data_IF_009130802965
#
_entry.id   IF_009130802965
#
_cell.length_a   1.000
_cell.length_b   1.000
_cell.length_c   1.000
_cell.angle_alpha   90.00
_cell.angle_beta   90.00
_cell.angle_gamma   90.00
#
_symmetry.space_group_name_H-M   'P 1'
#
loop_
_entity.id
_entity.type
_entity.pdbx_description
1 polymer ?
#
# COMPACT_ATOMS: atom_id res chain seq x y z
N UNK A 1 37.66 6.12 27.79
CA UNK A 1 37.10 5.28 26.40
C UNK A 1 35.67 5.81 26.43
N UNK A 2 35.17 6.81 26.57
CA UNK A 2 35.16 8.04 25.24
C UNK A 2 34.39 7.11 24.20
N UNK A 3 33.33 8.10 23.76
CA UNK A 3 32.22 8.02 22.45
C UNK A 3 30.50 7.88 22.70
N UNK A 4 30.12 9.21 22.16
CA UNK A 4 29.00 9.03 21.63
C UNK A 4 28.13 10.27 22.70
N UNK A 5 28.18 11.59 22.67
CA UNK A 5 27.28 13.22 22.55
C UNK A 5 27.51 12.78 21.35
N UNK A 6 25.39 12.13 21.11
CA UNK A 6 25.18 13.37 19.87
C UNK A 6 24.06 12.22 19.62
N UNK A 7 22.49 12.74 19.61
CA UNK A 7 21.89 13.66 19.51
C UNK A 7 20.92 14.18 20.10
N UNK A 8 20.64 14.46 21.53
CA UNK A 8 19.74 15.26 22.34
C UNK A 8 20.10 17.07 21.59
N UNK A 9 19.31 17.07 20.50
CA UNK A 9 19.26 18.38 20.20
C UNK A 9 18.02 18.87 20.56
N UNK A 10 17.90 20.45 20.81
CA UNK A 10 16.50 20.92 21.62
C UNK A 10 15.55 20.78 20.47
N UNK A 11 16.01 20.70 18.81
CA UNK A 11 15.03 20.57 17.77
C UNK A 11 14.05 19.56 18.03
N UNK A 12 15.29 18.51 18.50
CA UNK A 12 14.04 17.24 18.34
C UNK A 12 13.40 17.39 19.78
N UNK A 13 13.68 17.71 20.97
CA UNK A 13 12.73 17.98 21.95
C UNK A 13 11.23 18.69 21.72
N UNK A 14 11.58 20.15 20.75
CA UNK A 14 10.83 21.10 20.08
C UNK A 14 10.05 19.92 19.01
N UNK A 15 10.36 19.43 17.92
CA UNK A 15 9.64 18.55 17.11
C UNK A 15 8.31 17.88 17.99
N UNK A 16 8.96 17.32 19.55
CA UNK A 16 8.32 16.53 19.42
C UNK A 16 6.74 17.21 21.03
N UNK A 17 7.28 18.37 20.88
CA UNK A 17 6.60 19.27 21.28
C UNK A 17 5.62 20.37 20.74
N UNK A 18 5.81 20.19 19.40
CA UNK A 18 5.36 21.17 18.71
C UNK A 18 4.02 20.16 18.19
N UNK A 19 3.64 19.02 18.14
CA UNK A 19 2.42 18.13 17.78
C UNK A 19 1.90 17.22 18.28
N UNK A 20 1.11 17.76 19.82
CA UNK A 20 -0.23 17.10 19.85
C UNK A 20 -0.93 17.40 20.82
N UNK A 21 -1.97 18.43 20.01
CA UNK A 21 -2.91 19.05 20.95
C UNK A 21 -4.15 17.86 19.74
N UNK A 22 -5.64 17.65 21.11
CA UNK A 22 -6.53 16.92 20.55
C UNK A 22 -6.89 17.14 19.10
N UNK A 23 -7.10 18.86 18.65
CA UNK A 23 -6.95 18.96 17.47
C UNK A 23 -6.22 18.02 16.17
N UNK A 24 -4.92 18.84 16.73
CA UNK A 24 -3.87 18.04 15.31
C UNK A 24 -4.14 16.39 15.44
N UNK A 25 -4.55 15.81 16.67
CA UNK A 25 -5.03 14.16 16.59
C UNK A 25 -5.61 14.11 15.29
N UNK A 26 -7.33 14.60 15.58
CA UNK A 26 -8.60 14.76 14.82
C UNK A 26 -8.00 15.06 13.29
N UNK A 27 -7.11 16.31 12.96
CA UNK A 27 -7.23 16.82 11.78
C UNK A 27 -6.35 15.74 11.13
N UNK A 28 -4.90 15.18 11.82
CA UNK A 28 -4.26 14.18 11.27
C UNK A 28 -5.25 12.77 10.68
N UNK A 29 -5.81 12.36 12.09
CA UNK A 29 -6.64 11.50 11.59
C UNK A 29 -7.64 11.44 10.71
N UNK A 30 -8.54 12.54 10.30
CA UNK A 30 -9.27 13.06 9.17
C UNK A 30 -8.05 12.45 7.95
N UNK A 31 -7.31 13.39 7.49
CA UNK A 31 -5.91 13.95 6.91
C UNK A 31 -5.92 12.24 6.43
N UNK A 32 -5.20 11.20 7.42
CA UNK A 32 -4.96 9.59 6.77
C UNK A 32 -6.43 9.34 6.47
N UNK A 33 -7.36 9.25 6.83
CA UNK A 33 -8.70 9.03 6.82
C UNK A 33 -9.03 8.91 5.46
N UNK A 34 -9.29 10.12 4.63
CA UNK A 34 -9.63 10.51 3.84
C UNK A 34 -9.08 10.59 2.57
N UNK A 35 -7.52 10.72 2.92
CA UNK A 35 -5.99 11.00 1.53
C UNK A 35 -5.52 9.20 1.37
N UNK A 36 -5.16 8.72 2.94
CA UNK A 36 -4.08 7.26 2.57
C UNK A 36 -4.95 6.61 1.61
N UNK A 37 -6.22 5.91 1.87
CA UNK A 37 -6.47 5.43 0.83
C UNK A 37 -6.14 5.72 -0.61
N UNK A 38 -6.62 6.50 -1.32
CA UNK A 38 -5.99 7.65 -2.61
C UNK A 38 -4.58 7.08 -2.67
N UNK A 39 -4.12 7.69 -1.74
CA UNK A 39 -2.37 7.57 -1.94
C UNK A 39 -1.85 6.23 -2.13
N UNK A 40 -2.49 5.20 -0.90
CA UNK A 40 -1.71 4.02 -1.23
C UNK A 40 -1.97 3.29 -2.53
N UNK A 41 -3.41 3.56 -3.03
CA UNK A 41 -3.85 3.16 -4.81
C UNK A 41 -3.32 3.86 -5.76
N UNK A 42 -2.74 5.01 -5.43
CA UNK A 42 -2.20 5.75 -6.95
C UNK A 42 -0.50 5.59 -6.79
N UNK A 43 0.01 4.70 -6.27
CA UNK A 43 1.69 4.86 -5.46
C UNK A 43 2.03 3.56 -5.50
N UNK A 44 1.28 2.86 -5.51
CA UNK A 44 2.09 1.04 -5.23
C UNK A 44 1.60 0.30 -5.85
N UNK A 45 1.71 -1.12 -6.47
CA UNK A 45 1.78 -1.92 -7.45
C UNK A 45 0.83 -2.91 -7.16
N UNK A 46 0.80 -3.29 -4.73
CA UNK A 46 -0.01 -3.62 -4.41
C UNK A 46 -0.28 -3.24 -3.15
N UNK A 47 -1.29 -3.24 -2.91
CA UNK A 47 -2.43 -2.74 -1.36
C UNK A 47 -2.30 -4.34 -0.96
N UNK A 48 -1.74 -4.31 0.08
CA UNK A 48 -2.33 -5.21 1.37
C UNK A 48 -3.33 -4.76 2.72
N UNK A 49 -4.22 -5.20 2.83
CA UNK A 49 -5.53 -5.32 3.97
C UNK A 49 -5.08 -6.46 4.67
N UNK A 50 -4.63 -6.38 6.07
CA UNK A 50 -4.32 -6.89 7.09
C UNK A 50 -5.19 -7.16 8.41
N UNK A 51 -6.19 -8.44 8.17
CA UNK A 51 -6.96 -7.94 9.76
C UNK A 51 -6.88 -9.35 10.50
N UNK A 52 -7.29 -9.78 11.49
CA UNK A 52 -7.85 -10.61 12.35
C UNK A 52 -9.15 -11.47 12.07
N UNK A 53 -10.03 -10.47 10.95
CA UNK A 53 -11.36 -10.84 10.88
C UNK A 53 -11.39 -12.14 9.67
N UNK A 54 -11.71 -13.34 10.01
CA UNK A 54 -11.62 -14.31 8.64
C UNK A 54 -12.69 -13.77 7.50
N UNK A 55 -12.07 -14.47 6.42
CA UNK A 55 -12.60 -13.51 4.93
C UNK A 55 -14.45 -13.64 5.07
N UNK A 56 -15.10 -14.75 5.66
CA UNK A 56 -15.97 -14.84 5.32
C UNK A 56 -16.78 -13.73 6.01
N UNK A 57 -16.42 -13.08 7.22
CA UNK A 57 -17.04 -12.00 7.51
C UNK A 57 -17.92 -10.92 6.60
N UNK A 58 -19.34 -10.51 6.68
CA UNK A 58 -19.59 -8.79 6.36
C UNK A 58 -18.70 -8.12 6.27
N UNK A 59 -18.06 -7.83 7.49
CA UNK A 59 -17.47 -6.90 7.96
C UNK A 59 -16.15 -6.36 6.97
N UNK A 60 -15.78 -7.63 7.23
CA UNK A 60 -14.12 -7.39 6.18
C UNK A 60 -14.64 -7.31 4.58
N UNK A 61 -15.55 -7.70 4.57
CA UNK A 61 -15.83 -7.37 2.89
C UNK A 61 -15.90 -6.10 2.77
N UNK A 62 -17.22 -5.47 3.71
CA UNK A 62 -17.40 -4.16 3.78
C UNK A 62 -16.33 -3.01 3.78
N UNK A 63 -15.35 -3.32 4.53
CA UNK A 63 -14.07 -2.29 5.29
C UNK A 63 -13.16 -2.35 3.79
N UNK A 64 -13.53 -3.65 2.94
CA UNK A 64 -13.10 -3.58 1.62
C UNK A 64 -13.11 -2.97 0.49
N UNK A 65 -14.70 -3.03 0.38
CA UNK A 65 -15.03 -2.57 -0.94
C UNK A 65 -15.26 -1.05 -0.38
N UNK A 66 -15.23 -0.46 1.11
CA UNK A 66 -15.58 0.64 1.34
C UNK A 66 -13.88 1.34 1.22
N UNK A 67 -13.09 0.91 1.33
CA UNK A 67 -11.74 1.26 1.37
C UNK A 67 -11.55 1.73 -0.39
N UNK A 68 -11.91 0.44 -1.47
CA UNK A 68 -11.82 0.28 -2.81
C UNK A 68 -12.25 1.36 -3.17
N UNK A 69 -13.80 2.09 -2.83
CA UNK A 69 -14.74 3.15 -3.27
C UNK A 69 -13.67 4.34 -2.92
N UNK A 70 -13.24 4.65 -1.95
CA UNK A 70 -12.05 5.60 -1.30
C UNK A 70 -11.21 5.98 -2.21
N UNK A 71 -10.41 4.73 -2.38
CA UNK A 71 -8.92 4.76 -3.25
C UNK A 71 -8.97 5.47 -4.47
N UNK A 72 -10.57 4.78 -4.92
CA UNK A 72 -10.74 5.22 -6.21
C UNK A 72 -11.82 6.65 -6.98
N UNK A 73 -11.87 7.06 -5.12
CA UNK A 73 -12.83 8.62 -5.64
C UNK A 73 -11.82 9.72 -6.44
N UNK A 74 -12.19 10.06 -8.00
CA UNK A 74 -11.44 11.16 -8.32
C UNK A 74 -9.57 10.64 -8.60
N UNK A 75 -9.43 9.47 -8.63
CA UNK A 75 -8.69 8.98 -9.28
C UNK A 75 -8.69 8.35 -10.92
N UNK A 76 -7.99 8.85 -12.02
CA UNK A 76 -7.98 8.67 -13.77
C UNK A 76 -6.55 8.29 -13.67
N UNK A 77 -6.73 7.50 -14.94
CA UNK A 77 -5.39 6.92 -15.51
C UNK A 77 -4.28 6.59 -14.65
N UNK A 78 -4.51 5.50 -13.73
CA UNK A 78 -3.75 4.70 -12.60
C UNK A 78 -3.91 3.68 -13.20
N UNK A 79 -2.54 2.86 -13.34
CA UNK A 79 -2.39 0.81 -13.12
C UNK A 79 -2.71 0.85 -11.95
N UNK A 80 -4.07 0.31 -12.12
CA UNK A 80 -4.64 -0.37 -10.98
C UNK A 80 -3.72 -1.49 -10.08
N UNK A 81 -3.39 -1.24 -9.01
CA UNK A 81 -2.90 -2.55 -8.28
C UNK A 81 -3.48 -3.64 -7.82
N UNK A 82 -2.98 -4.58 -7.50
CA UNK A 82 -3.44 -5.96 -7.22
C UNK A 82 -3.85 -5.71 -5.54
N UNK A 83 -4.65 -6.32 -5.19
CA UNK A 83 -5.31 -6.40 -3.87
C UNK A 83 -5.25 -7.58 -3.43
N UNK A 84 -4.18 -7.46 -2.00
CA UNK A 84 -3.86 -8.61 -1.57
C UNK A 84 -4.50 -8.13 0.32
N UNK A 85 -4.97 -9.06 0.25
CA UNK A 85 -6.42 -9.34 1.91
C UNK A 85 -5.41 -10.54 2.54
N UNK A 86 -5.49 -10.11 3.70
CA UNK A 86 -4.41 -11.12 4.70
C UNK A 86 -5.23 -11.16 5.95
N UNK A 87 -5.84 -12.54 5.62
CA UNK A 87 -6.42 -13.11 7.49
C UNK A 87 -4.92 -13.27 8.75
N UNK A 88 -4.96 -12.47 9.32
CA UNK A 88 -3.69 -12.63 10.37
C UNK A 88 -4.48 -13.31 11.88
N UNK A 89 -3.53 -14.22 11.90
CA UNK A 89 -3.32 -14.86 13.69
C UNK A 89 -5.02 -15.35 13.61
N UNK A 90 -5.73 -16.25 12.58
CA UNK A 90 -6.63 -17.15 12.92
C UNK A 90 -6.23 -18.19 13.21
N UNK A 91 -7.73 -18.80 13.71
CA UNK A 91 -7.27 -20.20 14.17
C UNK A 91 -6.84 -21.15 13.30
N UNK A 92 -6.28 -22.22 13.67
CA UNK A 92 -5.31 -23.31 13.01
C UNK A 92 -6.28 -24.09 11.82
N UNK A 93 -7.38 -24.34 12.29
CA UNK A 93 -8.35 -25.42 11.80
C UNK A 93 -9.11 -24.19 10.67
N UNK A 94 -9.06 -22.82 10.70
CA UNK A 94 -9.65 -21.62 9.71
C UNK A 94 -8.84 -21.36 8.43
N UNK A 95 -7.76 -22.10 8.46
CA UNK A 95 -6.49 -21.68 7.64
C UNK A 95 -6.59 -22.19 6.28
N UNK A 96 -6.68 -21.86 5.60
CA UNK A 96 -6.96 -22.65 4.07
C UNK A 96 -5.20 -21.95 3.51
N UNK A 97 -4.11 -23.53 3.53
CA UNK A 97 -2.90 -22.94 3.22
C UNK A 97 -2.50 -23.04 2.00
N UNK A 98 -3.57 -23.19 0.85
CA UNK A 98 -3.26 -22.79 -0.60
C UNK A 98 -4.12 -21.54 -1.13
N UNK A 99 -3.31 -20.60 -1.59
CA UNK A 99 -3.64 -18.92 -1.51
C UNK A 99 -4.73 -19.43 -3.00
N UNK A 100 -4.70 -20.07 -4.24
CA UNK A 100 -5.62 -19.87 -4.90
C UNK A 100 -6.61 -20.58 -4.35
N UNK A 101 -7.22 -21.44 -3.53
CA UNK A 101 -7.98 -22.22 -2.90
C UNK A 101 -8.79 -21.17 -1.67
N UNK A 102 -8.15 -20.38 -1.17
CA UNK A 102 -8.73 -19.54 0.16
C UNK A 102 -9.05 -18.33 -0.86
N UNK A 103 -8.61 -17.64 -1.97
CA UNK A 103 -9.15 -17.32 -3.38
C UNK A 103 -10.51 -17.27 -3.68
N UNK A 104 -10.28 -18.95 -4.29
CA UNK A 104 -11.82 -19.51 -4.38
C UNK A 104 -12.74 -19.19 -3.84
N UNK A 105 -12.33 -19.60 -2.24
CA UNK A 105 -13.26 -19.66 -1.60
C UNK A 105 -13.71 -18.12 -0.99
N UNK A 106 -13.10 -16.87 -0.95
CA UNK A 106 -13.95 -15.90 -0.69
C UNK A 106 -14.35 -15.62 -1.76
N UNK A 107 -13.70 -15.91 -3.13
CA UNK A 107 -15.04 -15.04 -4.35
C UNK A 107 -16.61 -16.10 -3.84
N UNK A 108 -16.24 -17.31 -3.93
CA UNK A 108 -17.02 -18.49 -3.33
C UNK A 108 -17.99 -17.60 -2.29
N UNK A 109 -17.76 -17.14 -1.19
CA UNK A 109 -18.58 -16.79 -0.07
C UNK A 109 -19.60 -15.66 -0.07
N UNK A 110 -19.00 -14.90 -1.13
CA UNK A 110 -19.28 -13.42 -1.22
C UNK A 110 -20.24 -13.09 -2.34
N UNK A 111 -19.46 -14.09 -3.88
CA UNK A 111 -20.30 -14.00 -4.99
C UNK A 111 -20.12 -12.63 -6.05
N UNK A 112 -20.98 -11.90 -6.15
CA UNK A 112 -21.23 -10.67 -6.83
C UNK A 112 -20.61 -9.97 -6.02
N UNK A 113 -20.46 -9.34 -4.55
CA UNK A 113 -20.36 -8.60 -3.71
C UNK A 113 -18.59 -8.05 -3.71
N UNK A 114 -17.91 -9.47 -3.73
CA UNK A 114 -16.63 -9.54 -3.65
C UNK A 114 -16.26 -8.97 -5.12
N UNK A 115 -16.85 -9.29 -6.45
CA UNK A 115 -16.57 -8.84 -7.80
C UNK A 115 -16.36 -7.38 -7.93
N UNK A 116 -16.97 -6.86 -7.52
CA UNK A 116 -16.86 -5.27 -7.03
C UNK A 116 -15.58 -5.15 -6.71
N UNK A 117 -14.74 -5.74 -6.53
CA UNK A 117 -13.24 -5.47 -5.52
C UNK A 117 -12.53 -5.50 -7.25
N UNK A 118 -13.07 -6.01 -8.40
CA UNK A 118 -12.17 -6.65 -9.54
C UNK A 118 -12.65 -5.36 -10.55
N UNK A 119 -13.49 -4.48 -10.03
CA UNK A 119 -13.54 -3.03 -10.71
C UNK A 119 -12.41 -2.38 -10.48
N UNK A 120 -11.69 -2.62 -9.22
CA UNK A 120 -10.86 -1.58 -8.80
C UNK A 120 -9.76 -1.78 -8.70
N UNK A 121 -9.05 -3.21 -8.95
CA UNK A 121 -8.16 -3.60 -8.83
C UNK A 121 -7.40 -4.66 -10.09
N UNK A 122 -6.65 -4.61 -10.44
CA UNK A 122 -6.07 -5.81 -11.33
C UNK A 122 -6.06 -7.28 -11.05
N UNK A 123 -6.81 -7.07 -9.87
CA UNK A 123 -6.47 -8.95 -9.11
C UNK A 123 -6.78 -8.39 -7.75
N UNK A 124 -7.32 -9.72 -7.11
CA UNK A 124 -7.61 -10.12 -5.77
C UNK A 124 -7.15 -11.63 -5.02
N UNK A 125 -6.12 -11.25 -4.25
CA UNK A 125 -5.49 -12.17 -3.55
C UNK A 125 -5.84 -12.67 -1.87
N UNK A 126 -6.11 -14.16 -1.52
CA UNK A 126 -6.70 -13.41 -0.27
C UNK A 126 -5.56 -15.22 0.29
N UNK A 127 -4.71 -14.77 1.31
CA UNK A 127 -3.90 -15.24 2.02
C UNK A 127 -3.78 -15.34 3.47
N UNK A 128 -4.59 -16.35 3.55
CA UNK A 128 -4.09 -16.65 5.74
C UNK A 128 -3.06 -17.08 6.22
N UNK A 129 -2.55 -16.15 7.26
CA UNK A 129 -1.41 -16.68 8.32
C UNK A 129 -2.02 -16.90 9.52
N UNK A 130 -1.39 -18.10 10.22
CA UNK A 130 -2.01 -19.17 11.05
C UNK A 130 -1.32 -17.67 12.15
N UNK A 131 -2.16 -18.39 13.40
CA UNK A 131 -1.37 -17.89 15.02
C UNK A 131 0.40 -18.97 15.00
N UNK A 132 1.32 -17.98 14.89
CA UNK A 132 2.27 -18.58 15.38
C UNK A 132 2.62 -20.10 16.55
N UNK A 133 1.73 -19.84 17.09
CA UNK A 133 1.43 -20.67 18.39
C UNK A 133 0.69 -21.68 18.52
N UNK A 134 -0.08 -21.52 17.48
CA UNK A 134 -1.05 -22.86 16.96
C UNK A 134 -0.58 -24.37 16.76
N UNK A 135 -1.04 -24.90 17.05
CA UNK A 135 -0.75 -26.43 16.60
C UNK A 135 -2.73 -26.72 16.49
N UNK A 136 -2.80 -28.15 15.15
CA UNK A 136 -4.38 -28.30 15.21
C UNK A 136 -3.59 -29.73 13.99
N UNK A 137 -5.09 -30.39 13.82
CA UNK A 137 -4.70 -31.35 12.93
C UNK A 137 -5.32 -31.22 11.87
N UNK A 138 -4.45 -31.98 10.41
CA UNK A 138 -5.05 -31.68 9.34
C UNK A 138 -6.19 -32.53 9.08
N UNK A 139 -6.97 -32.62 7.78
CA UNK A 139 -7.98 -33.92 7.49
C UNK A 139 -7.02 -35.67 7.49
N UNK A 140 -6.27 -35.47 7.44
CA UNK A 140 -5.39 -36.65 7.56
C UNK A 140 -4.64 -36.90 8.71
N UNK A 141 -5.32 -36.16 9.86
CA UNK A 141 -4.94 -36.30 11.35
C UNK A 141 -3.46 -36.38 11.52
N UNK A 142 -3.04 -35.44 10.54
CA UNK A 142 -1.70 -34.60 11.23
C UNK A 142 -1.43 -33.35 11.95
N UNK A 143 -0.75 -33.75 13.06
CA UNK A 143 -0.20 -32.77 13.69
C UNK A 143 0.75 -31.47 12.83
N UNK A 144 -0.11 -30.37 12.66
CA UNK A 144 0.32 -28.95 11.64
C UNK A 144 0.77 -27.93 12.92
N UNK A 145 2.38 -27.28 12.77
CA UNK A 145 3.07 -26.56 13.58
C UNK A 145 2.37 -25.44 12.84
N UNK A 146 1.62 -23.97 13.66
CA UNK A 146 1.25 -23.32 13.23
C UNK A 146 2.34 -22.06 12.76
N UNK A 147 3.64 -22.20 13.67
CA UNK A 147 4.91 -21.60 13.30
C UNK A 147 5.43 -22.14 11.69
N UNK A 148 5.10 -23.30 11.82
CA UNK A 148 6.01 -23.67 10.49
C UNK A 148 5.03 -23.29 9.43
N UNK A 149 3.93 -23.25 9.21
CA UNK A 149 2.59 -22.79 8.17
C UNK A 149 2.69 -21.37 8.58
N UNK A 150 3.05 -20.58 9.29
CA UNK A 150 3.37 -18.63 9.22
C UNK A 150 4.43 -18.83 8.37
N UNK A 151 5.86 -19.11 8.88
CA UNK A 151 6.98 -18.87 7.64
C UNK A 151 6.41 -19.71 6.13
N UNK A 152 5.87 -20.12 6.08
CA UNK A 152 5.88 -20.89 4.85
C UNK A 152 4.71 -20.00 3.81
N UNK A 153 3.54 -19.53 4.52
CA UNK A 153 2.89 -18.43 3.86
C UNK A 153 3.37 -16.99 3.82
N UNK A 154 4.33 -16.82 4.87
CA UNK A 154 5.29 -15.16 4.48
C UNK A 154 6.24 -15.54 3.45
N UNK A 155 6.36 -16.52 3.04
CA UNK A 155 7.44 -16.64 2.05
C UNK A 155 6.81 -17.07 0.83
N UNK A 156 5.50 -17.15 0.59
CA UNK A 156 4.42 -17.05 -0.26
C UNK A 156 4.34 -15.86 -0.77
N UNK A 157 4.04 -14.78 0.37
CA UNK A 157 3.44 -13.99 0.04
C UNK A 157 4.74 -12.92 -0.42
N UNK A 158 5.60 -13.27 0.03
CA UNK A 158 7.00 -12.39 -0.20
C UNK A 158 7.11 -12.59 -2.11
N UNK A 159 7.22 -14.23 -2.44
CA UNK A 159 7.32 -14.96 -3.83
C UNK A 159 5.92 -13.84 -4.36
N UNK A 160 4.56 -13.94 -4.40
CA UNK A 160 3.05 -13.44 -4.82
C UNK A 160 3.89 -11.43 -4.98
N UNK A 161 4.46 -10.97 -4.13
CA UNK A 161 4.72 -9.63 -3.97
C UNK A 161 6.13 -9.29 -4.64
N UNK A 162 7.20 -10.20 -4.88
CA UNK A 162 7.65 -9.90 -6.41
C UNK A 162 7.60 -10.22 -7.24
N UNK A 163 6.64 -11.10 -7.82
CA UNK A 163 6.12 -11.42 -8.70
C UNK A 163 5.40 -10.05 -9.80
N UNK A 164 4.50 -9.95 -8.44
CA UNK A 164 3.76 -8.65 -8.95
C UNK A 164 4.82 -7.49 -9.80
N UNK A 165 5.72 -7.01 -8.35
CA UNK A 165 6.71 -6.44 -9.09
C UNK A 165 7.44 -6.48 -10.27
N UNK A 166 8.01 -7.74 -10.49
CA UNK A 166 8.52 -8.09 -11.47
C UNK A 166 7.81 -8.06 -13.09
N UNK A 167 6.32 -8.40 -12.76
CA UNK A 167 5.48 -8.24 -13.73
C UNK A 167 4.85 -6.93 -14.36
N UNK A 168 4.86 -5.70 -13.45
CA UNK A 168 4.72 -4.34 -13.47
C UNK A 168 6.18 -4.20 -14.25
N UNK A 169 7.61 -4.62 -14.36
CA UNK A 169 8.44 -3.96 -14.97
C UNK A 169 8.28 -4.70 -16.09
N UNK A 170 7.83 -6.10 -16.28
CA UNK A 170 7.82 -6.69 -17.70
C UNK A 170 6.82 -5.59 -18.84
N UNK A 171 5.92 -5.31 -18.17
CA UNK A 171 4.96 -4.67 -18.73
C UNK A 171 5.35 -3.29 -19.10
N UNK A 172 5.58 -2.31 -17.88
CA UNK A 172 6.96 -1.29 -18.74
C UNK A 172 7.37 -1.47 -19.64
N UNK A 173 8.16 -2.61 -19.97
CA UNK A 173 9.51 -2.96 -20.57
C UNK A 173 8.68 -3.24 -22.42
N UNK A 174 7.58 -3.20 -22.43
CA UNK A 174 6.22 -3.98 -23.64
C UNK A 174 5.90 -2.82 -24.50
N UNK A 175 5.85 -1.79 -24.04
CA UNK A 175 4.95 -0.78 -24.63
C UNK A 175 5.54 0.56 -24.42
N UNK A 176 5.61 0.56 -25.70
CA UNK A 176 6.78 1.95 -26.78
C UNK A 176 6.29 3.46 -25.94
N UNK A 177 7.38 3.62 -24.86
CA UNK A 177 8.05 4.45 -24.76
C UNK A 177 7.67 5.69 -23.83
N UNK A 178 6.52 5.52 -23.12
CA UNK A 178 5.27 6.43 -22.01
C UNK A 178 5.82 5.77 -21.03
N UNK A 179 4.73 5.04 -20.72
CA UNK A 179 4.78 4.07 -19.38
C UNK A 179 6.19 4.08 -18.79
N UNK A 180 7.05 4.61 -18.95
CA UNK A 180 8.22 4.56 -19.55
C UNK A 180 9.42 4.27 -18.15
N UNK A 181 8.97 5.09 -16.94
CA UNK A 181 9.97 5.32 -15.83
C UNK A 181 9.27 5.21 -14.45
N UNK A 182 8.21 4.85 -14.22
CA UNK A 182 7.53 4.87 -12.71
C UNK A 182 8.53 4.21 -11.57
N UNK A 183 8.84 2.81 -12.62
CA UNK A 183 9.40 1.60 -11.60
C UNK A 183 11.32 1.57 -11.71
N UNK A 184 11.84 2.63 -12.65
CA UNK A 184 13.11 2.16 -12.92
C UNK A 184 13.97 3.51 -12.19
N UNK A 185 13.60 4.10 -11.70
CA UNK A 185 14.40 5.62 -11.41
C UNK A 185 13.50 5.77 -9.94
N UNK A 186 14.10 5.65 -8.85
CA UNK A 186 14.42 5.49 -7.49
C UNK A 186 14.01 7.20 -7.05
N UNK A 187 13.48 8.37 -7.80
CA UNK A 187 13.38 9.65 -7.83
C UNK A 187 12.19 10.00 -8.59
N UNK A 188 11.39 9.73 -9.61
CA UNK A 188 10.02 10.21 -9.94
C UNK A 188 9.46 10.17 -8.55
N UNK A 189 8.83 9.23 -8.10
CA UNK A 189 7.97 8.90 -6.84
C UNK A 189 8.02 9.67 -6.15
N UNK A 190 9.16 10.38 -5.26
CA UNK A 190 9.25 11.39 -4.59
C UNK A 190 9.04 12.95 -5.39
N UNK A 191 9.20 13.35 -6.35
CA UNK A 191 8.60 14.13 -7.20
C UNK A 191 7.10 14.39 -6.96
N UNK A 192 6.58 13.50 -7.67
CA UNK A 192 5.11 12.69 -7.74
C UNK A 192 4.37 13.12 -6.55
N UNK A 193 5.11 12.36 -5.47
CA UNK A 193 4.18 12.33 -4.13
C UNK A 193 3.55 13.87 -3.57
N UNK A 194 4.30 14.94 -3.56
CA UNK A 194 4.20 16.28 -3.16
C UNK A 194 2.78 16.84 -4.53
N UNK A 195 3.40 16.30 -5.88
CA UNK A 195 1.91 17.12 -6.66
C UNK A 195 0.82 16.31 -6.67
N UNK A 196 0.49 14.85 -6.04
CA UNK A 196 -0.83 13.57 -5.77
C UNK A 196 -1.17 14.32 -4.74
N UNK A 197 -0.52 14.94 -3.70
CA UNK A 197 -0.95 15.55 -2.01
C UNK A 197 -1.44 16.79 -2.06
N UNK A 198 -1.15 17.54 -3.26
CA UNK A 198 -1.28 19.12 -3.64
C UNK A 198 -3.13 19.08 -3.73
N UNK A 199 -2.73 18.32 -5.45
CA UNK A 199 -4.30 18.09 -5.95
C UNK A 199 -5.10 17.41 -4.97
N UNK A 200 -5.21 16.57 -4.00
CA UNK A 200 -5.81 15.87 -3.04
C UNK A 200 -6.14 17.35 -2.24
N UNK A 201 -5.20 17.54 -1.36
CA UNK A 201 -6.01 18.47 -0.62
C UNK A 201 -6.86 19.99 -1.02
N UNK A 202 -6.29 20.24 -2.44
CA UNK A 202 -7.15 21.28 -3.14
C UNK A 202 -8.89 20.37 -3.63
N UNK A 203 -8.76 19.71 -3.66
CA UNK A 203 -10.24 18.44 -3.35
C UNK A 203 -10.62 18.38 -5.20
N UNK A 204 -9.40 18.58 -5.96
CA UNK A 204 -8.85 18.20 -7.37
C UNK A 204 -8.87 16.28 -7.50
N UNK A 205 -9.43 16.09 -8.93
CA UNK A 205 -9.45 14.95 -9.31
C UNK A 205 -7.89 14.74 -9.44
N UNK A 206 -7.00 12.98 -9.63
CA UNK A 206 -5.90 13.10 -9.61
C UNK A 206 -5.56 12.31 -10.94
N UNK A 207 -5.15 12.81 -11.72
CA UNK A 207 -4.87 12.33 -13.20
C UNK A 207 -3.67 12.08 -12.92
N UNK A 208 -2.91 10.51 -12.94
CA UNK A 208 -1.85 10.22 -12.61
C UNK A 208 -0.66 10.45 -13.75
N UNK A 209 -1.29 10.15 -14.60
CA UNK A 209 -0.40 10.37 -16.15
C UNK A 209 0.07 11.97 -16.71
N UNK A 210 -0.83 13.06 -16.51
CA UNK A 210 -0.88 14.15 -16.37
C UNK A 210 0.11 14.43 -15.23
N UNK A 211 0.18 13.94 -14.29
CA UNK A 211 1.34 14.44 -13.23
C UNK A 211 2.40 13.33 -13.24
N UNK A 212 2.67 12.54 -14.55
CA UNK A 212 3.78 12.24 -14.57
C UNK A 212 4.84 12.64 -15.86
N UNK A 213 3.76 13.08 -16.36
CA UNK A 213 4.23 14.07 -17.43
C UNK A 213 4.57 15.39 -17.53
N UNK A 214 3.99 15.94 -16.27
CA UNK A 214 4.62 17.16 -16.03
C UNK A 214 5.67 17.08 -15.14
N UNK A 215 5.90 15.72 -14.04
CA UNK A 215 6.73 15.56 -12.87
C UNK A 215 8.24 15.46 -14.07
N UNK A 216 7.88 14.84 -15.28
CA UNK A 216 9.27 14.22 -16.14
C UNK A 216 9.38 15.56 -16.74
N UNK A 217 8.53 16.26 -17.25
CA UNK A 217 9.10 17.38 -17.72
C UNK A 217 10.15 18.46 -17.11
N UNK A 218 9.44 18.68 -15.51
CA UNK A 218 10.35 19.24 -14.33
C UNK A 218 11.66 18.19 -14.02
N UNK A 219 11.87 17.36 -14.06
CA UNK A 219 13.34 16.79 -13.79
C UNK A 219 14.02 17.06 -15.50
N UNK A 220 13.35 16.64 -16.40
CA UNK A 220 14.35 16.74 -17.67
C UNK A 220 14.61 18.50 -18.05
N UNK A 221 14.15 19.22 -17.22
CA UNK A 221 14.61 20.96 -16.85
C UNK A 221 15.29 20.93 -15.75
N UNK A 222 15.04 20.53 -14.90
CA UNK A 222 16.37 20.40 -13.88
C UNK A 222 17.42 19.56 -13.16
N UNK A 223 17.13 18.94 -14.40
CA UNK A 223 18.94 18.21 -14.73
C UNK A 223 19.49 19.18 -16.00
N UNK A 224 19.11 19.93 -16.29
CA UNK A 224 20.68 20.96 -17.07
C UNK A 224 20.98 22.06 -15.68
N UNK A 225 20.32 21.92 -14.41
CA UNK A 225 20.75 22.76 -13.42
C UNK A 225 21.04 22.21 -11.92
N UNK A 226 22.14 21.54 -11.89
CA UNK A 226 22.66 21.27 -10.91
C UNK A 226 22.28 21.09 -9.85
N UNK A 227 22.72 19.43 -9.37
CA UNK A 227 22.22 18.46 -8.17
C UNK A 227 21.72 19.07 -6.97
N UNK A 228 20.71 19.15 -6.12
CA UNK A 228 19.77 19.43 -4.75
C UNK A 228 19.00 19.00 -4.51
N UNK A 229 18.41 17.63 -5.23
CA UNK A 229 17.04 17.16 -5.28
C UNK A 229 16.46 16.66 -3.75
N UNK A 230 17.02 15.55 -3.13
CA UNK A 230 16.24 14.94 -2.08
C UNK A 230 15.73 15.75 -1.00
N UNK A 231 16.71 16.51 -0.03
CA UNK A 231 16.43 17.62 0.51
C UNK A 231 15.09 18.46 0.18
N UNK A 232 15.32 19.18 -1.20
CA UNK A 232 14.00 20.02 -1.43
C UNK A 232 12.81 19.48 -1.25
N UNK A 233 13.21 18.20 -1.90
CA UNK A 233 11.38 17.22 -2.28
C UNK A 233 10.93 16.57 -0.57
N UNK A 234 11.69 16.38 0.13
CA UNK A 234 11.17 16.25 1.63
C UNK A 234 10.57 17.54 2.39
N UNK A 235 11.60 18.45 2.04
CA UNK A 235 10.59 19.83 2.21
C UNK A 235 9.37 20.20 1.64
N UNK A 236 9.20 19.85 0.72
CA UNK A 236 7.92 20.10 -0.50
C UNK A 236 6.84 19.11 0.17
N UNK A 237 7.14 17.85 0.37
CA UNK A 237 6.40 16.81 1.13
C UNK A 237 6.04 17.43 2.68
N UNK A 238 6.97 17.92 3.70
CA UNK A 238 6.59 18.77 4.39
C UNK A 238 5.64 19.32 4.75
N UNK A 239 6.20 20.52 3.72
CA UNK A 239 5.06 21.72 3.07
C UNK A 239 4.09 21.50 2.84
N UNK A 240 3.93 20.02 2.06
CA UNK A 240 2.50 19.99 1.70
C UNK A 240 1.17 19.36 2.76
N UNK A 241 2.21 18.67 3.30
CA UNK A 241 1.59 18.02 4.51
C UNK A 241 0.98 19.03 5.61
N UNK A 242 1.29 20.62 6.16
CA UNK A 242 0.70 21.40 6.69
C UNK A 242 -0.86 21.47 6.64
N UNK A 243 -1.46 22.01 7.59
CA UNK A 243 -3.09 22.24 7.83
C UNK A 243 -3.04 23.95 7.06
#
# INVERSE_FOLDING_TARGET
>A
YEGENGTDTPLMAAARTLSMTAAGRSARHKAVTDNFPRLAYTTSDAVVVVSREPFYTRRYLSRCIEFAKRANAGVDNVDAPALILVGNQLPGEECVTDISASTAQFFRAWGAEAKQLELYFSGVICVYVPNRRAFWYDDDDNLVDGGKVFEGQVRKLRGILRHLASQQAAADAGEGGKARLMTARTGLWFTLLPMVLREMNEGRPVDVSALVDEAWAREMAGSAEGEEELSDVLRAVTAALRP
#
